data_IF_792304615899
#
_entry.id   IF_792304615899
#
_cell.length_a   1.000
_cell.length_b   1.000
_cell.length_c   1.000
_cell.angle_alpha   90.00
_cell.angle_beta   90.00
_cell.angle_gamma   90.00
#
_symmetry.space_group_name_H-M   'P 1'
#
loop_
_entity.id
_entity.type
_entity.pdbx_description
1 polymer ?
#
# COMPACT_ATOMS: atom_id res chain seq x y z
N UNK A 1 10.13 -21.97 56.69
CA UNK A 1 9.41 -21.45 55.07
C UNK A 1 10.40 -19.54 54.95
N UNK A 2 10.92 -19.27 54.38
CA UNK A 2 11.58 -17.80 54.54
C UNK A 2 10.65 -17.34 53.16
N UNK A 3 9.40 -16.81 54.08
CA UNK A 3 8.40 -15.96 53.29
C UNK A 3 8.67 -15.08 52.46
N UNK A 4 10.21 -14.20 52.94
CA UNK A 4 10.27 -13.11 52.37
C UNK A 4 11.13 -13.23 51.51
N UNK A 5 12.26 -14.29 51.11
CA UNK A 5 12.35 -14.90 50.05
C UNK A 5 12.01 -15.72 49.10
N UNK A 6 10.70 -15.98 49.03
CA UNK A 6 9.66 -16.72 48.26
C UNK A 6 8.87 -15.10 47.44
N UNK A 7 8.83 -14.15 48.24
CA UNK A 7 7.95 -13.04 47.39
C UNK A 7 8.90 -12.17 46.90
N UNK A 8 10.48 -12.17 47.17
CA UNK A 8 11.54 -11.32 46.29
C UNK A 8 11.50 -12.49 44.93
N UNK A 9 11.54 -13.53 45.34
CA UNK A 9 11.75 -14.46 44.43
C UNK A 9 10.47 -14.42 43.08
N UNK A 10 9.47 -13.82 43.19
CA UNK A 10 8.15 -13.95 42.43
C UNK A 10 7.41 -12.35 42.08
N UNK A 11 8.52 -11.21 42.56
CA UNK A 11 8.70 -10.06 42.07
C UNK A 11 9.47 -10.08 40.74
N UNK A 12 10.80 -10.72 41.16
CA UNK A 12 11.78 -10.78 40.20
C UNK A 12 11.46 -11.48 39.02
N UNK A 13 10.92 -12.41 38.99
CA UNK A 13 10.06 -13.40 38.00
C UNK A 13 9.03 -12.58 37.07
N UNK A 14 8.40 -11.62 38.03
CA UNK A 14 7.32 -10.58 37.37
C UNK A 14 8.21 -9.55 36.03
N UNK A 15 8.72 -9.08 36.95
CA UNK A 15 9.74 -7.92 36.44
C UNK A 15 10.28 -8.00 34.74
N UNK A 16 10.98 -10.04 35.20
CA UNK A 16 11.86 -10.10 33.74
C UNK A 16 10.73 -10.49 32.69
N UNK A 17 9.32 -10.88 33.16
CA UNK A 17 8.31 -11.21 31.90
C UNK A 17 7.83 -9.66 31.66
N UNK A 18 8.10 -8.57 32.50
CA UNK A 18 7.48 -7.77 32.09
C UNK A 18 8.46 -7.16 30.69
N UNK A 19 9.65 -6.89 31.36
CA UNK A 19 11.18 -6.73 30.13
C UNK A 19 11.11 -7.17 29.17
N UNK A 20 10.93 -8.59 29.24
CA UNK A 20 10.48 -9.66 28.13
C UNK A 20 9.24 -8.93 26.72
N UNK A 21 8.06 -8.85 27.35
CA UNK A 21 7.05 -8.06 26.92
C UNK A 21 7.28 -6.76 26.05
N UNK A 22 7.87 -6.31 27.11
CA UNK A 22 8.37 -4.66 26.64
C UNK A 22 9.58 -4.52 25.66
N UNK A 23 10.37 -5.49 25.57
CA UNK A 23 11.23 -5.89 24.17
C UNK A 23 10.48 -6.69 22.64
N UNK A 24 9.67 -7.36 23.59
CA UNK A 24 8.82 -7.86 21.70
C UNK A 24 8.25 -6.74 21.59
N UNK A 25 7.43 -6.03 22.17
CA UNK A 25 6.85 -4.76 21.39
C UNK A 25 7.74 -4.01 20.97
N UNK A 26 8.88 -3.67 21.16
CA UNK A 26 10.14 -2.66 21.05
C UNK A 26 10.42 -3.33 19.45
N UNK A 27 10.61 -4.44 19.72
CA UNK A 27 11.03 -5.57 18.00
C UNK A 27 10.09 -4.93 17.21
N UNK A 28 8.85 -5.67 17.49
CA UNK A 28 7.80 -5.26 16.48
C UNK A 28 7.29 -4.50 16.09
N UNK A 29 7.74 -2.81 16.94
CA UNK A 29 7.86 -1.59 16.44
C UNK A 29 8.47 -1.46 15.56
N UNK A 30 9.81 -1.74 15.31
CA UNK A 30 10.71 -1.63 15.18
C UNK A 30 11.00 -2.07 13.54
N UNK A 31 10.89 -3.63 13.67
CA UNK A 31 10.24 -4.51 12.59
C UNK A 31 9.14 -3.67 11.55
N UNK A 32 8.36 -3.15 11.96
CA UNK A 32 6.90 -2.55 11.10
C UNK A 32 7.51 -1.37 10.65
N UNK A 33 8.40 -0.25 11.38
CA UNK A 33 8.64 0.67 10.93
C UNK A 33 9.80 0.48 9.71
N UNK A 34 11.07 -0.65 9.49
CA UNK A 34 11.69 -0.70 8.88
C UNK A 34 11.03 -1.65 7.71
N UNK A 35 10.41 -2.27 7.77
CA UNK A 35 9.38 -2.31 6.36
C UNK A 35 9.13 -1.31 5.79
N UNK A 36 7.95 -0.54 6.31
CA UNK A 36 6.99 1.05 5.89
C UNK A 36 8.29 1.14 5.33
N UNK A 37 9.58 2.28 5.95
CA UNK A 37 11.03 2.61 5.61
C UNK A 37 11.06 2.02 4.51
N UNK A 38 11.09 0.87 3.94
CA UNK A 38 11.79 0.28 2.72
C UNK A 38 10.66 0.35 1.79
N UNK A 39 9.64 0.10 2.34
CA UNK A 39 8.75 0.16 0.55
C UNK A 39 8.20 1.59 0.67
N UNK A 40 8.26 2.43 1.56
CA UNK A 40 8.19 3.76 0.74
C UNK A 40 9.58 4.20 0.25
N UNK A 41 10.47 4.09 0.53
CA UNK A 41 11.45 4.21 -0.40
C UNK A 41 11.43 3.96 -1.81
N UNK A 42 10.50 2.92 -2.26
CA UNK A 42 10.37 2.10 -3.77
C UNK A 42 9.46 2.86 -3.94
N UNK A 43 8.52 3.35 -3.63
CA UNK A 43 7.16 4.18 -4.27
C UNK A 43 7.55 4.75 -5.45
N UNK A 44 8.25 4.59 -6.62
CA UNK A 44 8.03 6.16 -7.43
C UNK A 44 6.96 6.89 -7.70
N UNK A 45 7.01 8.03 -7.70
CA UNK A 45 6.41 8.97 -7.89
C UNK A 45 5.59 9.21 -9.26
N UNK A 46 4.20 8.49 -9.63
CA UNK A 46 4.08 8.89 -11.05
C UNK A 46 3.14 10.20 -11.35
N UNK A 47 3.67 11.16 -11.77
CA UNK A 47 3.32 12.11 -12.11
C UNK A 47 2.26 12.25 -13.45
N UNK A 48 1.21 12.66 -13.47
CA UNK A 48 0.38 12.57 -14.62
C UNK A 48 -0.33 14.12 -14.91
N UNK A 49 -0.65 14.68 -16.20
CA UNK A 49 -0.60 15.67 -16.98
C UNK A 49 -2.18 15.67 -17.06
N UNK A 50 -3.07 16.25 -17.18
CA UNK A 50 -4.11 16.70 -17.91
C UNK A 50 -3.81 16.58 -19.43
N UNK A 51 -4.70 15.63 -20.36
CA UNK A 51 -4.64 15.78 -21.56
C UNK A 51 -3.44 13.85 -22.14
N UNK A 52 -2.53 14.17 -21.06
CA UNK A 52 -2.22 12.85 -21.38
C UNK A 52 -2.79 11.13 -21.53
N UNK A 53 -2.36 10.70 -22.50
CA UNK A 53 -2.91 9.03 -22.39
C UNK A 53 -2.21 8.22 -21.76
N UNK A 54 -3.01 7.25 -20.76
CA UNK A 54 -2.83 6.69 -19.40
C UNK A 54 -4.31 5.12 -20.01
N UNK A 55 -2.93 4.00 -19.35
CA UNK A 55 -3.61 2.18 -19.14
C UNK A 55 -4.49 2.31 -17.76
N UNK A 56 -5.60 2.06 -17.55
CA UNK A 56 -6.30 1.61 -16.24
C UNK A 56 -6.21 0.16 -15.88
N UNK A 57 -5.44 -0.33 -14.64
CA UNK A 57 -5.37 -1.58 -14.20
C UNK A 57 -6.67 -2.15 -13.93
N UNK A 58 -6.94 -3.15 -14.38
CA UNK A 58 -8.05 -4.11 -13.76
C UNK A 58 -8.26 -5.26 -13.10
N UNK A 59 -8.56 -5.07 -11.58
CA UNK A 59 -8.50 -5.66 -10.04
C UNK A 59 -8.97 -6.57 -10.43
N UNK A 60 -10.52 -6.70 -11.14
CA UNK A 60 -11.41 -7.71 -10.69
C UNK A 60 -10.78 -8.90 -12.02
N UNK A 61 -9.92 -9.96 -11.29
CA UNK A 61 -10.16 -11.47 -12.30
C UNK A 61 -11.49 -11.76 -13.26
N UNK A 62 -11.73 -11.41 -14.17
CA UNK A 62 -12.23 -11.53 -15.71
C UNK A 62 -10.97 -12.51 -16.02
N UNK A 63 -11.43 -13.96 -15.87
CA UNK A 63 -11.46 -14.83 -16.84
C UNK A 63 -11.20 -14.87 -18.55
N UNK A 64 -10.42 -13.98 -18.98
CA UNK A 64 -9.59 -13.65 -20.15
C UNK A 64 -9.95 -15.42 -20.58
N UNK A 65 -10.52 -15.36 -21.83
CA UNK A 65 -10.94 -16.41 -22.71
C UNK A 65 -9.93 -16.44 -24.01
N UNK A 66 -8.60 -17.28 -23.41
CA UNK A 66 -7.85 -16.87 -24.30
C UNK A 66 -6.24 -16.51 -23.89
N UNK A 67 -4.80 -17.01 -24.29
CA UNK A 67 -3.17 -16.81 -23.48
C UNK A 67 -3.18 -15.40 -23.56
N UNK A 68 -2.91 -15.04 -22.03
CA UNK A 68 -1.78 -13.53 -21.87
C UNK A 68 -2.86 -12.47 -22.60
N UNK A 69 -3.91 -11.86 -22.34
CA UNK A 69 -4.23 -10.66 -22.29
C UNK A 69 -4.05 -9.98 -20.84
N UNK A 70 -3.05 -8.61 -21.37
CA UNK A 70 -2.86 -7.51 -20.49
C UNK A 70 -4.11 -7.30 -19.24
N UNK A 71 -4.25 -6.94 -18.36
CA UNK A 71 -4.95 -6.53 -17.07
C UNK A 71 -5.13 -5.29 -17.64
N UNK A 72 -4.41 -5.01 -18.22
CA UNK A 72 -4.39 -3.14 -18.73
C UNK A 72 -5.59 -2.47 -19.62
N UNK A 73 -6.60 -1.93 -19.59
CA UNK A 73 -7.71 -1.67 -20.31
C UNK A 73 -7.32 -0.25 -20.96
N UNK A 74 -7.52 -0.12 -22.25
CA UNK A 74 -7.78 1.42 -23.20
C UNK A 74 -6.81 2.43 -23.08
N UNK A 75 -6.45 3.06 -23.84
CA UNK A 75 -5.86 4.30 -23.53
C UNK A 75 -6.95 5.05 -23.21
N UNK A 76 -6.75 5.95 -21.69
CA UNK A 76 -7.89 7.05 -21.29
C UNK A 76 -7.25 8.32 -21.52
N UNK A 77 -7.82 9.20 -21.47
CA UNK A 77 -7.64 10.52 -21.23
C UNK A 77 -7.49 11.36 -19.74
N UNK A 78 -6.38 11.81 -19.31
CA UNK A 78 -6.45 12.40 -18.13
C UNK A 78 -7.01 13.70 -17.99
N UNK A 79 -8.02 14.03 -17.78
CA UNK A 79 -9.27 15.18 -17.61
C UNK A 79 -8.48 15.96 -15.84
N UNK A 80 -8.25 15.37 -15.18
CA UNK A 80 -7.99 16.18 -13.80
C UNK A 80 -6.84 15.11 -12.89
N UNK A 81 -5.71 16.06 -11.93
CA UNK A 81 -5.32 14.86 -11.46
C UNK A 81 -5.23 15.88 -9.60
N UNK A 82 -5.83 14.95 -9.19
CA UNK A 82 -6.21 15.40 -7.42
C UNK A 82 -4.93 15.87 -7.20
N UNK A 83 -4.88 16.50 -5.81
CA UNK A 83 -3.43 16.99 -5.32
C UNK A 83 -3.49 15.38 -4.03
N UNK A 84 -4.63 14.97 -3.92
CA UNK A 84 -4.21 13.43 -3.01
C UNK A 84 -4.12 11.82 -4.43
N UNK A 85 -4.17 12.33 -5.53
CA UNK A 85 -3.31 11.33 -6.21
C UNK A 85 -4.39 10.26 -6.97
N UNK A 86 -5.31 11.38 -7.01
CA UNK A 86 -7.00 10.58 -7.66
C UNK A 86 -6.56 11.35 -9.12
N UNK A 87 -7.00 10.44 -10.04
CA UNK A 87 -6.84 10.70 -10.94
C UNK A 87 -8.53 11.12 -11.95
N UNK A 88 -9.05 11.88 -12.38
CA UNK A 88 -10.61 11.96 -13.18
C UNK A 88 -9.82 10.94 -14.74
N UNK A 89 -10.58 10.21 -15.08
CA UNK A 89 -9.93 9.45 -16.43
C UNK A 89 -11.29 9.95 -17.47
N UNK A 90 -11.51 9.94 -18.81
CA UNK A 90 -12.37 10.32 -19.47
C UNK A 90 -12.21 8.91 -20.69
N UNK A 91 -13.31 8.21 -21.67
CA UNK A 91 -12.67 7.48 -22.64
C UNK A 91 -12.71 8.13 -23.67
N UNK A 92 -12.11 7.70 -24.86
CA UNK A 92 -11.70 8.12 -25.85
C UNK A 92 -13.42 8.42 -26.71
N UNK A 93 -13.99 7.51 -26.74
CA UNK A 93 -15.12 7.16 -27.05
C UNK A 93 -16.41 7.76 -26.57
N UNK A 94 -16.56 7.69 -25.44
CA UNK A 94 -17.51 7.80 -24.17
C UNK A 94 -17.09 9.21 -23.43
N UNK A 95 -18.42 10.13 -23.12
CA UNK A 95 -18.36 11.01 -22.28
C UNK A 95 -18.23 10.94 -21.24
N UNK A 96 -18.38 9.45 -20.70
CA UNK A 96 -18.63 8.95 -19.18
C UNK A 96 -16.94 9.44 -18.30
N UNK A 97 -16.53 10.29 -17.91
CA UNK A 97 -15.89 10.59 -16.64
C UNK A 97 -15.99 9.74 -15.20
N UNK A 98 -14.94 9.21 -14.53
CA UNK A 98 -14.69 8.50 -13.54
C UNK A 98 -13.54 8.55 -12.92
N UNK A 99 -13.68 8.33 -11.36
CA UNK A 99 -12.68 8.82 -10.87
C UNK A 99 -11.60 7.57 -10.61
N UNK A 100 -10.20 7.67 -10.43
CA UNK A 100 -9.49 6.14 -10.03
C UNK A 100 -8.28 6.75 -9.25
N UNK A 101 -7.55 5.31 -8.58
CA UNK A 101 -6.68 5.84 -7.68
C UNK A 101 -5.41 5.82 -9.06
N UNK A 102 -4.96 6.86 -8.64
CA UNK A 102 -3.38 7.01 -9.71
C UNK A 102 -2.16 5.85 -9.54
N UNK A 103 -2.43 5.08 -8.51
CA UNK A 103 -1.07 3.65 -8.30
C UNK A 103 -1.83 3.01 -9.57
N UNK A 104 -3.26 2.95 -10.19
CA UNK A 104 -3.68 2.15 -11.01
C UNK A 104 -3.44 2.51 -12.56
N UNK A 105 -2.88 3.02 -12.83
CA UNK A 105 -3.01 3.64 -13.61
C UNK A 105 -1.37 4.01 -14.26
N UNK A 106 -0.92 3.86 -15.32
CA UNK A 106 0.89 4.20 -16.15
C UNK A 106 0.48 4.82 -17.09
N UNK A 107 1.63 5.29 -17.77
CA UNK A 107 1.71 5.95 -18.92
C UNK A 107 1.17 5.01 -20.23
N UNK A 108 0.46 5.44 -21.39
CA UNK A 108 0.59 4.78 -22.24
C UNK A 108 1.42 5.65 -23.66
N UNK A 109 2.29 4.60 -23.99
CA UNK A 109 3.29 5.49 -25.12
C UNK A 109 3.22 5.52 -26.48
N UNK A 110 2.00 4.94 -26.97
CA UNK A 110 1.64 4.86 -28.55
C UNK A 110 1.66 3.21 -28.69
#
# INVERSE_FOLDING_TARGET
MDLEATCEKRLLQLNELDEFRLHSYENAKLYKEKTKRWHDKRIKPHHFEPGQHVLLFNSWLKLFPGKLKSRWSGPFEVVRVTPYGAIELRALHGERKFLVNGHRVKHYWG
#
